data_IF_294374149892
#
_entry.id   IF_294374149892
#
_cell.length_a   1.000
_cell.length_b   1.000
_cell.length_c   1.000
_cell.angle_alpha   90.00
_cell.angle_beta   90.00
_cell.angle_gamma   90.00
#
_symmetry.space_group_name_H-M   'P 1'
#
loop_
_entity.id
_entity.type
_entity.pdbx_description
1 polymer ?
#
# COMPACT_ATOMS: atom_id res chain seq x y z
N UNK A 1 -5.97 -24.59 -7.59
CA UNK A 1 -5.86 -23.64 -5.97
C UNK A 1 -7.06 -23.72 -5.04
N UNK A 2 -7.01 -24.00 -3.82
CA UNK A 2 -8.10 -24.11 -3.07
C UNK A 2 -8.73 -22.51 -3.09
N UNK A 3 -9.87 -22.17 -3.01
CA UNK A 3 -10.47 -20.11 -2.50
C UNK A 3 -9.92 -19.99 -1.41
N UNK A 4 -9.41 -20.61 0.10
CA UNK A 4 -8.82 -20.70 1.18
C UNK A 4 -7.53 -19.49 0.87
N UNK A 5 -6.66 -20.86 -0.02
CA UNK A 5 -5.16 -20.53 0.00
C UNK A 5 -5.11 -19.17 -1.18
N UNK A 6 -5.72 -18.94 -2.35
CA UNK A 6 -6.13 -17.45 -2.94
C UNK A 6 -6.07 -16.40 -1.90
N UNK A 7 -7.36 -16.62 -0.92
CA UNK A 7 -7.71 -15.00 0.23
C UNK A 7 -6.20 -14.77 0.93
N UNK A 8 -5.68 -16.49 1.38
CA UNK A 8 -4.29 -16.23 2.20
C UNK A 8 -3.27 -15.54 1.51
N UNK A 9 -3.04 -15.56 0.05
CA UNK A 9 -2.23 -15.13 -1.15
C UNK A 9 -2.20 -13.64 -0.85
N UNK A 10 -3.59 -13.12 -0.98
CA UNK A 10 -4.10 -11.78 -1.18
C UNK A 10 -3.90 -10.98 -0.11
N UNK A 11 -4.57 -11.59 1.11
CA UNK A 11 -4.04 -10.79 2.34
C UNK A 11 -2.55 -10.76 2.57
N UNK A 12 -1.64 -12.20 2.36
CA UNK A 12 -0.34 -11.84 2.96
C UNK A 12 0.12 -10.76 1.96
N UNK A 13 -0.05 -10.61 0.82
CA UNK A 13 0.70 -9.75 -0.52
C UNK A 13 -0.03 -8.51 -0.05
N UNK A 14 -1.25 -8.38 0.28
CA UNK A 14 -1.42 -6.51 0.81
C UNK A 14 -0.58 -6.34 1.91
N UNK A 15 -0.65 -7.26 2.69
CA UNK A 15 0.18 -7.16 4.17
C UNK A 15 1.58 -6.45 3.70
N UNK A 16 2.38 -7.32 3.33
CA UNK A 16 3.59 -7.39 2.81
C UNK A 16 3.71 -6.08 2.35
N UNK A 17 2.86 -5.25 1.19
CA UNK A 17 3.25 -4.27 0.38
C UNK A 17 2.37 -3.28 1.12
N UNK A 18 1.69 -3.21 2.28
CA UNK A 18 1.00 -1.97 3.00
C UNK A 18 2.20 -1.64 4.22
N UNK A 19 2.91 -2.56 4.40
CA UNK A 19 4.07 -2.89 5.86
C UNK A 19 5.08 -2.05 4.78
N UNK A 20 5.41 -2.78 3.89
CA UNK A 20 6.78 -2.08 3.03
C UNK A 20 6.93 -0.63 2.76
N UNK A 21 5.15 -0.24 2.05
CA UNK A 21 5.38 1.25 1.96
C UNK A 21 5.25 2.32 3.22
N UNK A 22 4.43 1.75 3.95
CA UNK A 22 4.76 2.23 5.40
C UNK A 22 5.83 2.23 6.13
N UNK A 23 6.82 1.80 5.80
CA UNK A 23 8.22 2.02 6.45
C UNK A 23 8.80 2.56 5.67
N UNK A 24 8.81 2.46 4.03
CA UNK A 24 9.15 3.32 3.50
C UNK A 24 8.68 5.00 3.66
N UNK A 25 7.57 5.19 3.92
CA UNK A 25 7.52 6.80 4.98
C UNK A 25 7.65 6.66 5.99
N UNK A 26 7.94 6.01 6.65
CA UNK A 26 8.47 6.53 8.12
C UNK A 26 9.87 6.71 8.12
N UNK A 27 10.60 5.97 6.94
CA UNK A 27 12.02 6.29 7.45
C UNK A 27 12.66 7.35 6.17
N UNK A 28 11.73 7.74 5.27
CA UNK A 28 11.65 9.04 4.65
C UNK A 28 10.97 10.15 5.19
N UNK A 29 10.55 10.09 6.02
CA UNK A 29 9.86 10.79 7.31
C UNK A 29 10.74 11.46 8.28
N UNK A 30 11.28 10.35 8.99
CA UNK A 30 12.36 10.70 9.72
C UNK A 30 13.71 11.43 9.56
N UNK A 31 13.91 10.62 8.13
CA UNK A 31 15.22 11.66 7.31
C UNK A 31 15.42 13.04 7.39
N UNK A 32 13.86 13.43 6.77
CA UNK A 32 13.61 15.13 6.20
C UNK A 32 12.79 16.01 7.05
N UNK A 33 12.21 15.16 8.07
CA UNK A 33 10.73 16.21 8.76
C UNK A 33 10.27 16.50 8.13
N UNK A 34 9.86 16.09 6.58
CA UNK A 34 9.02 16.65 5.77
C UNK A 34 7.56 15.67 5.56
N UNK A 35 6.33 16.35 6.37
CA UNK A 35 5.29 16.21 6.35
C UNK A 35 4.83 17.17 5.13
N UNK A 36 5.32 18.01 4.57
CA UNK A 36 4.67 19.23 3.47
C UNK A 36 5.49 18.46 2.08
N UNK A 37 6.69 17.63 1.99
CA UNK A 37 6.87 17.38 1.12
C UNK A 37 6.11 16.04 0.18
N UNK A 38 5.43 15.39 1.17
CA UNK A 38 4.66 14.39 0.82
C UNK A 38 3.31 14.70 0.42
N UNK A 39 2.63 15.87 0.76
CA UNK A 39 1.17 16.18 0.57
C UNK A 39 1.67 16.64 -0.95
N UNK A 40 2.97 17.52 -1.36
CA UNK A 40 3.27 18.11 -2.36
C UNK A 40 3.63 17.21 -3.98
N UNK A 41 4.43 16.77 -3.51
CA UNK A 41 5.38 15.81 -4.25
C UNK A 41 4.90 13.92 -3.85
N UNK A 42 4.80 13.57 -2.89
CA UNK A 42 4.31 11.79 -2.77
C UNK A 42 3.26 11.73 -2.55
N UNK A 43 2.69 12.27 -3.49
CA UNK A 43 0.62 11.83 -3.47
C UNK A 43 0.43 10.27 -3.20
N UNK A 44 -0.13 10.98 -1.97
CA UNK A 44 -1.00 9.28 -1.19
C UNK A 44 -2.33 9.12 -2.03
N UNK A 45 -2.31 8.40 -2.92
CA UNK A 45 -2.88 7.73 -3.59
C UNK A 45 -4.59 7.99 -3.51
N UNK A 46 -4.57 7.11 -2.07
CA UNK A 46 -6.10 7.36 -1.44
C UNK A 46 -5.87 8.18 -1.04
N UNK A 47 -5.48 9.21 -0.13
CA UNK A 47 -5.60 10.82 0.56
C UNK A 47 -5.93 11.36 -0.61
N UNK A 48 -5.67 11.55 -1.77
CA UNK A 48 -5.60 12.66 -2.58
C UNK A 48 -7.66 12.29 -3.67
N UNK A 49 -7.54 10.96 -3.84
CA UNK A 49 -9.05 10.06 -4.14
C UNK A 49 -9.55 10.77 -3.35
N UNK A 50 -9.79 10.58 -2.03
CA UNK A 50 -10.86 11.22 -1.04
C UNK A 50 -10.60 12.77 -0.31
N UNK A 51 -9.89 12.80 -1.05
CA UNK A 51 -9.72 15.07 -1.06
C UNK A 51 -9.05 15.22 0.67
N UNK A 52 -8.19 14.10 1.15
CA UNK A 52 -8.10 14.31 3.07
C UNK A 52 -6.49 14.73 2.65
N UNK A 53 -6.40 16.13 3.45
CA UNK A 53 -4.88 16.59 3.89
C UNK A 53 -4.94 15.71 4.76
N UNK A 54 -2.91 15.46 4.66
CA UNK A 54 -2.56 14.82 5.69
C UNK A 54 -1.56 15.68 6.69
N UNK A 55 -2.32 15.30 7.93
CA UNK A 55 -1.31 16.72 8.94
C UNK A 55 -0.38 15.93 9.91
N UNK A 56 -0.62 14.46 9.80
CA UNK A 56 0.39 14.11 10.87
C UNK A 56 0.93 12.56 10.37
N UNK A 57 2.18 12.07 11.05
CA UNK A 57 2.68 11.21 10.67
C UNK A 57 1.79 9.70 10.50
N UNK A 58 0.82 9.67 11.52
CA UNK A 58 -0.12 8.78 11.59
C UNK A 58 -1.31 8.52 10.67
N UNK A 59 -1.13 9.74 10.22
CA UNK A 59 -2.05 9.56 8.72
C UNK A 59 -1.59 9.17 7.95
N UNK A 60 -0.33 10.04 7.58
CA UNK A 60 0.05 9.88 6.18
C UNK A 60 0.79 8.25 6.64
N UNK A 61 1.52 7.41 7.65
CA UNK A 61 1.49 5.92 7.36
C UNK A 61 0.36 5.11 7.36
N UNK A 62 -1.04 5.83 7.52
CA UNK A 62 -2.17 4.80 7.06
C UNK A 62 -2.29 4.35 5.77
N UNK A 63 -2.15 5.77 4.91
CA UNK A 63 -2.80 6.18 3.50
C UNK A 63 -1.63 5.70 3.08
N UNK A 64 -0.53 5.42 3.48
CA UNK A 64 0.86 4.98 2.78
C UNK A 64 0.74 3.47 3.00
N UNK A 65 -0.12 2.72 3.71
CA UNK A 65 0.03 1.59 4.00
C UNK A 65 -1.54 0.64 3.72
N UNK A 66 -2.42 1.74 3.00
CA UNK A 66 -3.67 1.32 2.48
C UNK A 66 -3.26 1.31 1.05
N UNK A 67 -2.43 2.32 0.36
CA UNK A 67 -1.85 2.47 -0.74
C UNK A 67 -1.03 1.10 -1.36
N UNK A 68 -0.40 0.76 -0.77
CA UNK A 68 0.86 -0.46 -0.48
C UNK A 68 0.01 -1.36 -0.66
N UNK A 69 -1.25 -1.77 0.27
CA UNK A 69 -2.31 -2.81 0.53
C UNK A 69 -2.95 -3.12 -1.02
N UNK A 70 -3.40 -1.51 -1.55
CA UNK A 70 -3.98 -1.86 -2.72
C UNK A 70 -3.30 -2.56 -4.17
N UNK A 71 -1.92 -1.75 -3.79
CA UNK A 71 -0.87 -2.76 -5.01
C UNK A 71 -0.59 -4.06 -4.88
N UNK A 72 -0.49 -4.29 -3.52
CA UNK A 72 -0.25 -5.68 -3.10
C UNK A 72 -1.42 -6.93 -3.24
N UNK A 73 -2.73 -6.35 -3.36
CA UNK A 73 -4.23 -7.10 -3.88
C UNK A 73 -3.83 -7.19 -5.11
N UNK A 74 -3.73 -6.00 -5.78
CA UNK A 74 -4.27 -6.14 -7.43
C UNK A 74 -2.91 -6.97 -7.80
N UNK A 75 -1.57 -6.85 -7.33
CA UNK A 75 -1.06 -7.78 -8.05
C UNK A 75 -0.75 -9.50 -7.34
N UNK A 76 -1.60 -9.78 -6.51
CA UNK A 76 -1.98 -11.26 -5.78
C UNK A 76 -3.18 -11.75 -7.04
N UNK A 77 -4.26 -10.67 -7.12
CA UNK A 77 -5.04 -11.52 -8.08
C UNK A 77 -4.63 -11.49 -9.29
N UNK A 78 -3.23 -10.64 -9.82
CA UNK A 78 -2.98 -11.02 -11.12
C UNK A 78 -2.48 -11.95 -11.49
N UNK A 79 -1.58 -12.57 -10.10
CA UNK A 79 -0.68 -13.86 -10.27
C UNK A 79 -1.41 -14.72 -10.00
N UNK A 80 -2.67 -15.09 -9.28
CA UNK A 80 -3.95 -15.82 -9.26
C UNK A 80 -4.18 -16.25 -10.34
N UNK A 81 -4.44 -15.06 -11.55
CA UNK A 81 -5.58 -14.90 -12.70
C UNK A 81 -4.00 -15.61 -13.64
N UNK A 82 -2.84 -15.24 -13.79
CA UNK A 82 -1.72 -15.91 -14.41
C UNK A 82 -1.84 -16.96 -14.20
N UNK A 83 -1.43 -17.51 -13.06
CA UNK A 83 -1.30 -19.24 -12.83
C UNK A 83 -2.24 -20.11 -12.99
N UNK A 84 -3.80 -19.38 -12.78
CA UNK A 84 -4.59 -20.13 -13.32
C UNK A 84 -4.80 -20.04 -15.03
N UNK A 85 -4.26 -19.42 -15.66
CA UNK A 85 -4.04 -19.36 -17.20
C UNK A 85 -3.09 -20.69 -18.11
N UNK A 86 -2.13 -20.66 -16.81
CA UNK A 86 -0.89 -21.63 -17.71
C UNK A 86 -1.17 -22.83 -16.61
N UNK A 87 -2.00 -23.05 -15.66
CA UNK A 87 -2.09 -24.75 -15.47
C UNK A 87 -3.34 -25.29 -15.68
#
# INVERSE_FOLDING_TARGET
MSRIKEIAIILISAGIYGLTWGAIYLFLSALHGMQVMFNNEFIFFTASLLNIEIKTNISAFLFSFIDGALFGTITAILLIRISKTFS
#
